data_IF_545815793696
#
_entry.id   IF_545815793696
#
_cell.length_a   1.000
_cell.length_b   1.000
_cell.length_c   1.000
_cell.angle_alpha   90.00
_cell.angle_beta   90.00
_cell.angle_gamma   90.00
#
_symmetry.space_group_name_H-M   'P 1'
#
loop_
_entity.id
_entity.type
_entity.pdbx_description
1 polymer ?
#
# COMPACT_ATOMS: atom_id res chain seq x y z
N UNK A 1 8.98 -9.04 2.90
CA UNK A 1 10.03 -8.60 2.30
C UNK A 1 10.64 -8.12 1.26
N UNK A 2 10.29 -7.76 -0.02
CA UNK A 2 10.48 -7.44 -0.98
C UNK A 2 12.49 -6.85 -1.20
N UNK A 3 12.89 -6.73 -0.25
CA UNK A 3 14.65 -6.19 0.15
C UNK A 3 14.83 -7.39 1.15
N UNK A 4 15.34 -8.64 0.45
CA UNK A 4 15.36 -9.46 1.63
C UNK A 4 17.15 -9.40 2.22
N UNK A 5 17.84 -8.58 1.33
CA UNK A 5 19.18 -8.32 1.98
C UNK A 5 19.24 -7.52 3.18
N UNK A 6 18.36 -6.79 2.68
CA UNK A 6 17.93 -5.18 3.94
C UNK A 6 17.20 -5.72 4.91
N UNK A 7 16.02 -6.11 5.00
CA UNK A 7 15.62 -7.66 6.14
C UNK A 7 16.44 -8.60 7.03
N UNK A 8 17.24 -8.93 6.35
CA UNK A 8 18.16 -9.64 6.88
C UNK A 8 19.58 -9.11 7.17
N UNK A 9 19.54 -8.23 7.47
CA UNK A 9 20.71 -7.12 7.57
C UNK A 9 21.00 -7.06 9.39
N UNK A 10 21.88 -6.69 9.82
CA UNK A 10 22.26 -6.49 11.60
C UNK A 10 21.44 -5.11 11.50
N UNK A 11 21.15 -4.04 11.02
CA UNK A 11 20.36 -2.98 11.40
C UNK A 11 18.86 -3.03 11.31
N UNK A 12 18.65 -4.17 11.00
CA UNK A 12 17.07 -4.29 11.00
C UNK A 12 16.53 -5.47 12.03
N UNK A 13 17.87 -6.53 12.53
CA UNK A 13 17.94 -7.38 13.20
C UNK A 13 18.00 -6.95 15.31
N UNK A 14 18.55 -5.83 14.99
CA UNK A 14 18.45 -5.42 16.35
C UNK A 14 16.90 -4.75 17.24
N UNK A 15 16.52 -6.19 17.96
CA UNK A 15 15.24 -5.79 18.58
C UNK A 15 15.49 -4.46 19.69
N UNK A 16 16.49 -4.41 20.54
CA UNK A 16 16.51 -3.46 21.59
C UNK A 16 17.32 -2.19 21.01
N UNK A 17 17.44 -1.66 19.38
CA UNK A 17 18.04 -0.42 19.17
C UNK A 17 17.12 0.32 18.14
N UNK A 18 16.79 1.30 18.44
CA UNK A 18 15.70 1.83 16.76
C UNK A 18 16.67 2.03 15.73
N UNK A 19 16.41 1.78 13.93
CA UNK A 19 16.78 2.05 13.41
C UNK A 19 17.88 3.87 13.62
N UNK A 20 19.05 3.18 12.83
CA UNK A 20 19.96 4.64 13.56
C UNK A 20 19.65 5.81 12.41
N UNK A 21 18.45 5.91 11.60
CA UNK A 21 18.31 6.84 11.03
C UNK A 21 16.76 7.05 10.38
N UNK A 22 15.63 7.70 10.96
CA UNK A 22 14.71 7.64 10.38
C UNK A 22 14.61 8.72 9.15
N UNK A 23 15.39 9.07 8.71
CA UNK A 23 15.70 9.64 7.21
C UNK A 23 15.04 9.72 6.29
N UNK A 24 14.97 8.35 6.30
CA UNK A 24 13.88 7.30 4.94
C UNK A 24 12.58 8.36 4.90
N UNK A 25 11.62 8.62 6.30
CA UNK A 25 10.66 9.00 6.41
C UNK A 25 10.79 10.52 6.18
N UNK A 26 11.78 11.22 6.50
CA UNK A 26 11.70 12.33 6.33
C UNK A 26 12.06 12.99 4.97
N UNK A 27 13.06 11.97 4.13
CA UNK A 27 13.31 12.34 2.88
C UNK A 27 11.97 12.10 1.72
N UNK A 28 10.85 10.84 2.34
CA UNK A 28 9.38 11.32 2.10
C UNK A 28 8.98 12.24 2.02
N UNK A 29 8.95 13.06 2.85
CA UNK A 29 7.63 14.06 3.28
C UNK A 29 7.10 14.86 1.68
N UNK A 30 8.37 15.05 1.03
CA UNK A 30 7.36 15.40 -0.32
C UNK A 30 6.31 14.80 -1.02
N UNK A 31 7.01 13.65 -0.89
CA UNK A 31 6.20 12.68 -1.76
C UNK A 31 4.82 12.52 -0.84
N UNK A 32 4.69 12.21 0.31
CA UNK A 32 3.50 12.30 0.98
C UNK A 32 2.48 12.65 0.68
N UNK A 33 1.19 11.57 0.47
CA UNK A 33 -0.18 12.18 -0.19
C UNK A 33 -1.21 12.10 1.16
N UNK A 34 -2.12 12.42 1.61
CA UNK A 34 -3.27 12.42 2.33
C UNK A 34 -4.00 11.19 1.14
N UNK A 35 -4.59 9.96 2.01
CA UNK A 35 -5.54 9.90 1.15
C UNK A 35 -6.92 10.42 1.07
N UNK A 36 -7.98 9.87 0.01
CA UNK A 36 -9.02 10.41 0.50
C UNK A 36 -10.03 10.39 1.83
N UNK A 37 -10.53 11.42 2.54
CA UNK A 37 -11.08 11.24 3.48
C UNK A 37 -13.11 11.00 3.33
N UNK A 38 -12.55 9.63 2.99
CA UNK A 38 -14.25 9.49 2.42
C UNK A 38 -15.24 8.33 3.54
N UNK A 39 -16.40 8.07 3.92
CA UNK A 39 -16.64 7.14 5.02
C UNK A 39 -16.61 5.52 4.65
N UNK A 40 -16.66 6.03 3.20
CA UNK A 40 -16.45 4.45 2.30
C UNK A 40 -14.95 4.04 2.53
N UNK A 41 -14.00 4.63 2.87
CA UNK A 41 -12.42 4.26 3.11
C UNK A 41 -12.16 2.60 2.74
N UNK A 42 -12.56 2.32 4.14
CA UNK A 42 -12.46 1.09 4.63
C UNK A 42 -13.09 0.04 3.63
N UNK A 43 -13.76 -0.05 2.29
CA UNK A 43 -14.37 -0.91 1.85
C UNK A 43 -13.16 -0.35 0.28
N UNK A 44 -12.82 0.61 0.25
CA UNK A 44 -11.79 1.26 -1.24
C UNK A 44 -11.12 0.46 -0.53
N UNK A 45 -10.22 0.03 0.44
CA UNK A 45 -8.90 -0.47 0.75
C UNK A 45 -9.07 -2.18 0.68
N UNK A 46 -10.31 -2.32 0.94
CA UNK A 46 -10.57 -3.70 1.16
C UNK A 46 -10.46 -4.26 -0.43
N UNK A 47 -11.42 -3.31 -1.18
CA UNK A 47 -11.28 -3.77 -3.09
C UNK A 47 -10.38 -3.64 -3.51
N UNK A 48 -9.24 -2.72 -3.47
CA UNK A 48 -8.16 -2.88 -3.50
C UNK A 48 -7.05 -3.62 -3.13
N UNK A 49 -6.76 -4.33 -2.09
CA UNK A 49 -5.78 -4.89 -1.43
C UNK A 49 -6.29 -6.65 -2.56
N UNK A 50 -7.30 -7.17 -2.86
CA UNK A 50 -7.84 -8.01 -3.63
C UNK A 50 -7.10 -8.39 -4.65
N UNK A 51 -7.57 -7.19 -5.64
CA UNK A 51 -7.03 -7.04 -6.83
C UNK A 51 -5.31 -6.60 -6.92
N UNK A 52 -4.72 -5.96 -6.08
CA UNK A 52 -3.40 -5.73 -5.55
C UNK A 52 -2.78 -6.88 -5.48
N UNK A 53 -3.36 -7.93 -4.80
CA UNK A 53 -2.67 -9.18 -4.15
C UNK A 53 -2.65 -9.65 -5.40
N UNK A 54 -3.55 -9.99 -6.00
CA UNK A 54 -3.51 -10.78 -7.22
C UNK A 54 -2.40 -10.47 -8.30
N UNK A 55 -2.58 -9.13 -8.59
CA UNK A 55 -1.03 -8.60 -9.23
C UNK A 55 -0.03 -8.88 -8.95
N UNK A 56 0.22 -8.42 -7.58
CA UNK A 56 1.37 -9.61 -6.57
C UNK A 56 1.86 -10.43 -7.05
N UNK A 57 0.95 -11.23 -6.96
CA UNK A 57 1.19 -13.36 -7.01
C UNK A 57 0.78 -13.85 -7.92
N UNK A 58 1.30 -12.67 -9.04
CA UNK A 58 1.04 -12.83 -10.90
C UNK A 58 -0.01 -13.87 -11.42
N UNK A 59 -1.42 -13.49 -10.21
CA UNK A 59 -2.70 -14.17 -10.70
C UNK A 59 -3.44 -13.16 -12.26
N UNK A 60 -2.89 -11.98 -11.87
CA UNK A 60 -3.50 -11.21 -12.80
C UNK A 60 -2.40 -10.14 -13.24
N UNK A 61 -2.48 -9.93 -14.53
CA UNK A 61 -1.79 -9.22 -15.31
C UNK A 61 -1.53 -7.41 -15.15
N UNK A 62 -0.25 -6.69 -15.41
CA UNK A 62 -0.52 -5.62 -14.29
C UNK A 62 -1.27 -4.82 -15.08
N UNK A 63 -1.83 -4.66 -16.39
CA UNK A 63 -2.58 -3.90 -16.97
C UNK A 63 -4.24 -3.99 -16.68
N UNK A 64 -4.51 -5.54 -16.70
CA UNK A 64 -5.53 -6.10 -16.68
C UNK A 64 -6.10 -5.56 -15.17
N UNK A 65 -4.94 -5.54 -13.52
CA UNK A 65 -5.38 -5.48 -12.76
C UNK A 65 -5.52 -3.96 -12.53
N UNK A 66 -4.81 -2.99 -13.33
CA UNK A 66 -4.64 -1.19 -13.32
C UNK A 66 -6.24 -0.56 -13.76
N UNK A 67 -7.01 -1.36 -14.64
CA UNK A 67 -8.26 -1.56 -14.57
C UNK A 67 -9.15 -1.95 -14.06
N UNK A 68 -9.47 -3.14 -13.66
CA UNK A 68 -9.98 -3.70 -12.27
C UNK A 68 -9.74 -2.95 -11.20
N UNK A 69 -8.88 -2.40 -10.67
CA UNK A 69 -8.58 -1.64 -9.65
C UNK A 69 -9.67 -0.81 -9.71
N UNK A 70 -9.49 0.41 -11.13
CA UNK A 70 -10.82 1.45 -11.27
C UNK A 70 -12.01 1.07 -10.98
N UNK A 71 -12.41 0.18 -11.90
CA UNK A 71 -13.69 -0.27 -11.47
C UNK A 71 -14.29 -1.24 -10.61
N UNK A 72 -13.64 -1.54 -9.47
CA UNK A 72 -14.48 -1.91 -8.18
C UNK A 72 -13.95 -0.70 -7.33
N UNK A 73 -13.03 -0.13 -7.59
CA UNK A 73 -12.95 0.97 -6.26
C UNK A 73 -13.60 2.73 -6.71
N UNK A 74 -13.69 2.78 -7.96
CA UNK A 74 -14.41 4.31 -8.71
C UNK A 74 -16.00 4.27 -7.69
N UNK A 75 -17.05 3.16 -8.08
CA UNK A 75 -18.04 3.69 -7.70
C UNK A 75 -18.28 3.66 -5.58
N UNK A 76 -17.16 3.35 -4.63
CA UNK A 76 -16.90 3.52 -3.83
C UNK A 76 -16.87 4.79 -3.18
N UNK A 77 -15.91 6.08 -4.01
CA UNK A 77 -15.56 6.93 -3.84
C UNK A 77 -17.22 8.10 -3.61
N UNK A 78 -17.89 7.76 -4.38
CA UNK A 78 -19.21 8.28 -4.50
C UNK A 78 -20.70 7.71 -3.66
N UNK A 79 -20.34 6.71 -3.09
CA UNK A 79 -21.32 6.08 -1.92
C UNK A 79 -21.72 6.50 -0.84
N UNK A 80 -22.99 6.86 -0.31
CA UNK A 80 -23.10 6.54 1.16
C UNK A 80 -22.47 5.37 1.84
N UNK A 81 -21.57 5.77 3.44
CA UNK A 81 -21.50 4.52 4.11
C UNK A 81 -22.86 3.19 3.92
N UNK A 82 -22.28 2.29 4.46
CA UNK A 82 -23.03 0.67 4.30
C UNK A 82 -23.61 0.30 5.81
#
# INVERSE_FOLDING_TARGET
>A
PSRLDVARSGVFLRPDAPPKSSQVFVDAIPDIRAVPHTATWSEVEKAADDVIAAMYYGRLERDAGLRQLNEVTEPLFGSPPG
#
